data_IF_917181787353
#
_entry.id   IF_917181787353
#
_cell.length_a   1.000
_cell.length_b   1.000
_cell.length_c   1.000
_cell.angle_alpha   90.00
_cell.angle_beta   90.00
_cell.angle_gamma   90.00
#
_symmetry.space_group_name_H-M   'P 1'
#
loop_
_entity.id
_entity.type
_entity.pdbx_description
1 polymer ?
#
# COMPACT_ATOMS: atom_id res chain seq x y z
N UNK A 1 7.74 -11.30 13.48
CA UNK A 1 8.13 -10.74 11.96
C UNK A 1 9.40 -10.94 11.71
N UNK A 2 10.15 -11.88 11.05
CA UNK A 2 11.38 -11.76 10.16
C UNK A 2 11.83 -10.49 9.48
N UNK A 3 12.97 -9.87 9.99
CA UNK A 3 12.94 -8.35 9.44
C UNK A 3 14.26 -8.71 7.85
N UNK A 4 14.85 -9.53 8.03
CA UNK A 4 15.00 -9.96 6.73
C UNK A 4 13.81 -10.38 5.28
N UNK A 5 13.09 -11.03 5.82
CA UNK A 5 12.02 -11.30 4.93
C UNK A 5 10.98 -10.02 4.98
N UNK A 6 10.96 -8.77 5.60
CA UNK A 6 10.09 -7.84 5.79
C UNK A 6 10.81 -6.86 4.62
N UNK A 7 12.06 -6.67 4.60
CA UNK A 7 13.20 -5.79 3.71
C UNK A 7 13.17 -6.29 2.62
N UNK A 8 13.11 -7.50 2.50
CA UNK A 8 13.17 -7.90 1.06
C UNK A 8 11.96 -7.49 0.28
N UNK A 9 10.57 -7.95 0.83
CA UNK A 9 9.27 -8.07 0.71
C UNK A 9 9.66 -5.89 0.24
N UNK A 10 9.62 -4.96 0.82
CA UNK A 10 9.80 -3.41 0.95
C UNK A 10 10.28 -3.58 -0.14
N UNK A 11 11.56 -4.03 -0.56
CA UNK A 11 12.67 -3.70 -1.05
C UNK A 11 12.31 -3.50 -2.72
N UNK A 12 11.35 -4.89 -3.02
CA UNK A 12 10.46 -5.32 -3.47
C UNK A 12 9.52 -4.46 -4.44
N UNK A 13 8.61 -3.89 -3.18
CA UNK A 13 7.47 -2.97 -3.44
C UNK A 13 7.90 -1.67 -3.43
N UNK A 14 9.27 -1.37 -3.43
CA UNK A 14 9.67 -0.26 -3.24
C UNK A 14 10.05 0.11 -5.02
N UNK A 15 10.64 -1.06 -5.60
CA UNK A 15 11.21 -1.36 -7.05
C UNK A 15 9.83 -1.21 -7.89
N UNK A 16 8.86 -2.03 -7.48
CA UNK A 16 7.53 -1.95 -8.01
C UNK A 16 7.03 -0.61 -8.09
N UNK A 17 6.62 0.18 -7.20
CA UNK A 17 6.02 1.83 -7.31
C UNK A 17 7.18 2.56 -8.11
N UNK A 18 8.52 2.24 -8.61
CA UNK A 18 9.76 2.89 -9.23
C UNK A 18 9.28 2.38 -10.94
N UNK A 19 9.22 1.68 -10.62
CA UNK A 19 8.82 0.97 -12.54
C UNK A 19 7.56 0.93 -13.10
N UNK A 20 6.23 0.85 -12.20
CA UNK A 20 4.81 1.14 -12.64
C UNK A 20 4.10 1.02 -11.23
N UNK A 21 2.72 1.19 -11.39
CA UNK A 21 1.63 1.69 -10.69
C UNK A 21 1.73 0.11 -9.65
N UNK A 22 1.94 0.11 -8.47
CA UNK A 22 1.63 -0.60 -7.19
C UNK A 22 0.67 -0.70 -7.03
N UNK A 23 -0.71 -1.48 -7.12
CA UNK A 23 -1.93 -1.57 -6.58
C UNK A 23 -1.93 -2.30 -5.11
N UNK A 24 -3.20 -1.07 -4.47
CA UNK A 24 -3.19 -1.81 -3.02
C UNK A 24 -3.17 -3.25 -2.87
N UNK A 25 -3.62 -3.83 -3.33
CA UNK A 25 -3.79 -5.79 -3.52
C UNK A 25 -2.62 -6.55 -2.84
N UNK A 26 -1.55 -5.33 -3.63
CA UNK A 26 0.07 -6.04 -3.83
C UNK A 26 0.00 -6.06 -2.13
N UNK A 27 0.46 -4.45 -1.98
CA UNK A 27 0.82 -4.48 -0.45
C UNK A 27 -0.03 -5.20 0.61
N UNK A 28 -1.14 -5.63 0.32
CA UNK A 28 -2.51 -6.14 0.82
C UNK A 28 -1.92 -7.67 1.29
N UNK A 29 -1.27 -8.22 -0.20
CA UNK A 29 -1.12 -9.61 -0.53
C UNK A 29 0.48 -9.67 0.54
N UNK A 30 1.56 -8.63 0.28
CA UNK A 30 2.70 -8.94 1.56
C UNK A 30 2.31 -8.77 2.52
N UNK A 31 1.39 -8.41 3.21
CA UNK A 31 0.93 -8.00 4.33
C UNK A 31 0.75 -9.19 4.92
N UNK A 32 -0.07 -10.11 4.54
CA UNK A 32 -0.68 -11.41 4.45
C UNK A 32 0.55 -12.44 4.45
N UNK A 33 1.32 -12.29 3.45
CA UNK A 33 2.52 -13.22 3.51
C UNK A 33 3.20 -13.37 4.36
N UNK A 34 3.76 -12.12 5.26
CA UNK A 34 4.73 -11.95 6.02
C UNK A 34 4.54 -12.35 7.26
N UNK A 35 2.65 -12.21 7.76
CA UNK A 35 2.05 -12.65 9.22
C UNK A 35 1.64 -14.03 8.78
N UNK A 36 1.85 -14.63 8.29
CA UNK A 36 1.36 -16.10 7.67
C UNK A 36 -0.17 -16.47 7.90
N UNK A 37 -1.06 -17.92 8.06
CA UNK A 37 -2.14 -17.43 8.35
C UNK A 37 -2.40 -17.40 9.77
N UNK A 38 -4.06 -17.22 9.91
CA UNK A 38 -4.23 -16.73 11.37
C UNK A 38 -4.17 -15.63 11.92
N UNK A 39 -3.11 -14.68 11.56
CA UNK A 39 -3.42 -13.48 11.62
C UNK A 39 -4.41 -12.64 11.93
N UNK A 40 -4.75 -11.69 13.12
CA UNK A 40 -6.12 -10.75 13.12
C UNK A 40 -5.96 -9.78 11.80
N UNK A 41 -7.18 -9.44 11.99
CA UNK A 41 -7.30 -8.09 10.88
C UNK A 41 -6.85 -6.89 11.57
N UNK A 42 -6.10 -6.97 13.06
CA UNK A 42 -5.77 -5.64 13.50
C UNK A 42 -4.45 -5.95 12.99
N UNK A 43 -3.87 -6.96 13.08
CA UNK A 43 -2.00 -7.32 12.96
C UNK A 43 -2.13 -6.88 11.57
N UNK A 44 -3.15 -7.28 10.77
CA UNK A 44 -2.95 -7.12 8.96
C UNK A 44 -2.75 -5.75 8.99
N UNK A 45 -3.78 -5.04 9.06
CA UNK A 45 -3.95 -3.89 8.72
C UNK A 45 -2.87 -2.86 9.42
N UNK A 46 -2.19 -2.97 10.88
CA UNK A 46 -1.02 -2.73 11.41
C UNK A 46 -0.18 -2.64 10.63
N UNK A 47 0.34 -3.33 9.93
CA UNK A 47 1.27 -4.24 9.03
C UNK A 47 1.25 -3.41 7.67
N UNK A 48 0.18 -3.26 7.28
CA UNK A 48 -0.09 -2.63 5.84
C UNK A 48 0.11 -1.70 6.42
N UNK A 49 -0.29 -0.64 7.06
CA UNK A 49 -0.20 0.84 6.90
C UNK A 49 1.22 1.05 7.36
N UNK A 50 2.06 -0.19 7.94
CA UNK A 50 3.60 0.58 8.45
C UNK A 50 4.23 0.13 6.54
N UNK A 51 3.71 -1.10 5.53
CA UNK A 51 4.20 -1.01 4.62
C UNK A 51 4.23 0.05 3.78
N UNK A 52 3.04 0.77 3.87
CA UNK A 52 2.42 2.16 3.45
C UNK A 52 3.25 3.40 3.36
N UNK A 53 3.42 3.11 4.89
CA UNK A 53 4.28 3.74 5.67
C UNK A 53 5.64 4.08 5.04
N UNK A 54 6.85 2.61 4.79
CA UNK A 54 7.79 2.98 4.39
C UNK A 54 8.13 3.17 3.43
N UNK A 55 6.95 2.67 2.08
CA UNK A 55 6.52 3.23 1.03
C UNK A 55 6.97 4.55 0.65
N UNK A 56 5.95 5.55 1.47
CA UNK A 56 5.60 6.73 1.36
C UNK A 56 7.67 7.80 2.24
N UNK A 57 8.14 7.00 3.21
CA UNK A 57 9.64 7.34 2.94
C UNK A 57 10.21 6.62 1.94
N UNK A 58 10.28 5.83 0.90
CA UNK A 58 10.83 5.79 -0.05
C UNK A 58 10.32 6.58 -1.00
N UNK A 59 9.48 7.87 -1.18
CA UNK A 59 8.83 8.54 -1.89
C UNK A 59 8.05 8.10 -2.98
N UNK A 60 7.12 7.07 -2.44
CA UNK A 60 5.97 7.04 -3.27
C UNK A 60 4.97 7.77 -2.41
N UNK A 61 3.57 7.70 -3.53
CA UNK A 61 2.67 8.48 -3.08
C UNK A 61 1.73 7.63 -3.52
N UNK A 62 0.45 7.54 -2.95
CA UNK A 62 -0.86 7.35 -2.94
C UNK A 62 -1.71 8.01 -4.14
N UNK A 63 -2.36 7.63 -4.59
CA UNK A 63 -3.45 8.17 -5.67
C UNK A 63 -4.24 7.68 -6.45
N UNK A 64 -4.83 7.63 -7.23
CA UNK A 64 -5.80 7.31 -8.40
C UNK A 64 -5.05 6.89 -9.62
N UNK A 65 -5.78 5.76 -10.24
CA UNK A 65 -5.42 5.96 -11.90
C UNK A 65 -6.46 6.34 -12.49
N UNK A 66 -6.53 7.10 -13.59
CA UNK A 66 -7.41 8.09 -14.59
C UNK A 66 -7.46 7.44 -15.94
N UNK A 67 -8.67 7.37 -16.46
CA UNK A 67 -8.59 7.30 -17.89
C UNK A 67 -8.03 7.82 -18.89
N UNK A 68 -6.92 9.21 -18.37
CA UNK A 68 -6.44 9.81 -19.07
C UNK A 68 -5.01 9.13 -19.51
N UNK A 69 -4.69 9.72 -20.78
CA UNK A 69 -3.32 9.01 -21.60
C UNK A 69 -2.07 10.11 -21.13
N UNK A 70 -2.60 11.09 -20.77
CA UNK A 70 -1.54 11.95 -20.42
C UNK A 70 -1.22 12.18 -19.06
N UNK A 71 -2.48 11.89 -17.85
CA UNK A 71 -2.02 12.14 -16.63
C UNK A 71 -2.64 10.99 -16.32
N UNK A 72 -2.16 9.46 -16.38
CA UNK A 72 -3.13 8.65 -16.48
C UNK A 72 -2.88 7.75 -14.48
N UNK A 73 -1.98 8.21 -13.73
CA UNK A 73 -2.21 8.52 -12.12
C UNK A 73 -2.22 9.94 -11.53
N UNK A 74 -2.99 10.09 -10.90
CA UNK A 74 -3.45 11.65 -9.94
C UNK A 74 -2.96 11.17 -8.20
N UNK A 75 -1.58 11.84 -7.89
CA UNK A 75 -1.40 11.35 -6.73
C UNK A 75 -2.20 12.29 -5.73
N UNK A 76 -2.52 11.91 -4.73
CA UNK A 76 -3.51 12.20 -3.48
C UNK A 76 -2.44 13.49 -3.03
N UNK A 77 -3.71 14.72 -2.92
CA UNK A 77 -2.87 15.72 -2.34
C UNK A 77 -3.13 15.71 -0.61
N UNK A 78 -2.22 14.35 -0.08
CA UNK A 78 -1.96 13.83 1.21
C UNK A 78 -0.40 13.86 1.18
N UNK A 79 -0.16 14.51 2.73
CA UNK A 79 0.82 13.95 3.23
C UNK A 79 0.71 12.22 4.16
N UNK A 80 2.03 11.89 4.43
CA UNK A 80 1.91 10.80 4.77
C UNK A 80 1.29 10.32 5.69
N UNK A 81 0.60 11.32 6.59
CA UNK A 81 -0.32 11.15 8.00
C UNK A 81 -1.59 10.92 7.54
N UNK A 82 -2.27 12.15 6.80
CA UNK A 82 -3.20 11.84 6.10
C UNK A 82 -3.72 10.95 5.25
N UNK A 83 -2.67 9.92 4.17
CA UNK A 83 -3.08 8.96 3.46
C UNK A 83 -2.88 7.91 4.36
N UNK A 84 -1.87 7.74 5.81
CA UNK A 84 -2.45 6.36 6.32
C UNK A 84 -3.51 6.69 6.93
N UNK A 85 -3.81 7.50 7.19
CA UNK A 85 -5.81 7.73 8.00
C UNK A 85 -6.64 7.46 6.83
N UNK A 86 -6.27 7.94 5.83
CA UNK A 86 -7.49 7.61 4.57
C UNK A 86 -7.91 6.22 4.39
N UNK A 87 -6.34 5.79 4.14
CA UNK A 87 -5.89 4.17 3.58
C UNK A 87 -6.79 3.44 5.26
N UNK A 88 -6.20 3.68 6.20
CA UNK A 88 -6.86 2.91 7.64
C UNK A 88 -8.90 3.06 7.28
N UNK A 89 -9.28 3.97 7.52
CA UNK A 89 -10.70 4.44 7.72
C UNK A 89 -11.45 3.44 6.12
N UNK A 90 -10.65 3.36 5.47
CA UNK A 90 -11.21 2.91 3.77
C UNK A 90 -11.00 1.33 4.58
N UNK A 91 -10.20 0.55 4.34
CA UNK A 91 -10.10 -0.27 4.95
C UNK A 91 -11.11 -1.52 6.08
N UNK A 92 -10.62 -0.67 7.39
CA UNK A 92 -11.50 -0.49 8.59
C UNK A 92 -13.35 -1.43 8.47
N UNK A 93 -14.00 -0.63 7.60
CA UNK A 93 -15.11 -1.13 7.49
C UNK A 93 -15.42 -2.44 6.37
N UNK A 94 -14.12 -3.09 5.69
CA UNK A 94 -14.61 -4.15 5.08
C UNK A 94 -14.49 -5.18 5.85
N UNK A 95 -14.03 -5.76 6.69
CA UNK A 95 -13.16 -6.88 7.69
C UNK A 95 -12.59 -7.47 7.18
N UNK A 96 -12.29 -7.44 5.76
CA UNK A 96 -11.25 -8.25 5.15
C UNK A 96 -10.59 -6.92 4.08
N UNK A 97 -9.70 -7.43 3.61
CA UNK A 97 -8.81 -6.69 2.82
C UNK A 97 -9.43 -6.15 1.07
N UNK A 98 -9.24 -5.05 0.80
CA UNK A 98 -9.88 -4.96 -0.35
C UNK A 98 -9.22 -4.76 -1.65
N UNK A 99 -10.03 -5.09 -2.55
CA UNK A 99 -8.73 -5.21 -4.21
C UNK A 99 -8.73 -3.85 -4.17
N UNK A 100 -7.29 -3.99 -5.03
CA UNK A 100 -6.58 -2.66 -5.46
C UNK A 100 -7.28 -1.13 -6.03
N UNK A 101 -8.42 -1.38 -6.86
CA UNK A 101 -9.32 -0.66 -7.69
C UNK A 101 -9.99 0.05 -6.18
N UNK A 102 -10.37 -0.57 -4.97
CA UNK A 102 -10.85 0.38 -4.04
C UNK A 102 -10.70 1.23 -3.36
N UNK A 103 -9.74 0.75 -3.17
CA UNK A 103 -8.44 2.03 -1.95
C UNK A 103 -7.42 2.97 -3.49
N UNK A 104 -6.48 1.95 -3.55
CA UNK A 104 -5.49 2.88 -4.23
C UNK A 104 -4.56 2.28 -5.06
N UNK A 105 -3.43 3.12 -6.13
CA UNK A 105 -2.83 3.13 -6.53
C UNK A 105 -1.46 3.68 -5.69
N UNK A 106 0.11 2.97 -6.04
CA UNK A 106 1.20 3.75 -5.25
C UNK A 106 2.47 4.02 -6.53
N UNK A 107 2.85 5.01 -6.75
CA UNK A 107 4.03 5.02 -7.37
C UNK A 107 4.84 6.06 -7.24
N UNK A 108 5.99 6.30 -7.73
CA UNK A 108 6.73 7.78 -7.62
C UNK A 108 7.19 8.18 -8.63
N UNK A 109 6.68 9.78 -8.22
CA UNK A 109 7.18 10.50 -9.08
C UNK A 109 7.74 11.64 -8.79
#
# INVERSE_FOLDING_TARGET
MNQEAYRRELDYLIRYAHDDWLGFSVVSGAAGGLLGRGASFEVQLGLLLRIVGDLYDAGARAGDLTDSTSEPFLPWKADKAEALTRIAAEVEPHSRLPDSGDVCWFAVH
#
